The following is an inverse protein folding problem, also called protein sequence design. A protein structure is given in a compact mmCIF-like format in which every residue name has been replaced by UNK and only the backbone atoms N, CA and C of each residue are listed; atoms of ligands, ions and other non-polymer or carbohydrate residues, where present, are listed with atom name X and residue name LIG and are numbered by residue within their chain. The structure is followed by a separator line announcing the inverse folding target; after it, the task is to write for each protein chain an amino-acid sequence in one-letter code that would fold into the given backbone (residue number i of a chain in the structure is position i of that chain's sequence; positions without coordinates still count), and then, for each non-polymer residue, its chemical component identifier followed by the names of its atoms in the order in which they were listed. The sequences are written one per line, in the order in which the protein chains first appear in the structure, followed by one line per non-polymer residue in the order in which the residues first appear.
data_IF_889255156488
#
_entry.id   IF_889255156488
#
_cell.length_a   1.000
_cell.length_b   1.000
_cell.length_c   1.000
_cell.angle_alpha   90.00
_cell.angle_beta   90.00
_cell.angle_gamma   90.00
#
_symmetry.space_group_name_H-M   'P 1'
#
loop_
_entity.id
_entity.type
_entity.pdbx_description
1 polymer ?
#
# COMPACT_ATOMS: atom_id res chain seq x y z
N UNK A 1 -60.88 23.94 -34.63
CA UNK A 1 -60.71 23.61 -33.43
C UNK A 1 -59.63 22.53 -33.49
N UNK A 2 -58.62 23.23 -32.32
CA UNK A 2 -58.26 24.13 -30.95
C UNK A 2 -57.13 23.85 -30.53
N UNK A 3 -55.98 24.69 -30.23
CA UNK A 3 -55.73 24.83 -29.36
C UNK A 3 -54.90 23.53 -28.01
N UNK A 4 -55.84 23.06 -28.27
CA UNK A 4 -55.25 20.99 -27.92
C UNK A 4 -53.48 20.33 -28.12
N UNK A 5 -53.11 20.89 -29.26
CA UNK A 5 -52.04 20.14 -29.57
C UNK A 5 -50.88 21.05 -29.02
N UNK A 6 -51.17 22.21 -28.92
CA UNK A 6 -50.51 23.36 -28.43
C UNK A 6 -50.56 23.18 -26.89
N UNK A 7 -51.41 22.85 -26.02
CA UNK A 7 -51.74 22.66 -24.76
C UNK A 7 -50.90 21.77 -23.92
N UNK A 8 -50.74 20.35 -25.06
CA UNK A 8 -49.49 19.33 -24.83
C UNK A 8 -48.72 19.54 -24.78
N UNK A 9 -48.19 20.21 -26.01
CA UNK A 9 -46.79 20.80 -25.91
C UNK A 9 -46.50 21.21 -25.23
N UNK A 10 -47.48 22.31 -24.29
CA UNK A 10 -46.85 23.53 -23.40
C UNK A 10 -46.85 22.73 -21.92
N UNK A 11 -47.76 21.63 -21.72
CA UNK A 11 -46.86 20.91 -20.98
C UNK A 11 -45.88 20.11 -20.44
N UNK A 12 -45.47 20.09 -21.18
CA UNK A 12 -43.97 18.80 -21.57
C UNK A 12 -42.79 19.51 -21.60
N UNK A 13 -42.66 20.94 -21.65
CA UNK A 13 -41.82 21.92 -21.53
C UNK A 13 -41.88 22.90 -19.77
N UNK A 14 -43.04 22.11 -19.23
CA UNK A 14 -42.96 22.81 -17.81
C UNK A 14 -42.10 21.62 -16.56
N UNK A 15 -42.04 20.33 -17.11
CA UNK A 15 -41.59 18.91 -16.47
C UNK A 15 -40.15 18.89 -17.23
N UNK A 16 -39.64 19.89 -17.91
CA UNK A 16 -38.46 20.29 -17.99
C UNK A 16 -37.87 20.97 -17.43
N UNK A 17 -37.92 21.67 -16.18
CA UNK A 17 -37.64 22.90 -15.33
C UNK A 17 -38.48 22.37 -14.05
N UNK A 18 -37.94 21.26 -13.34
CA UNK A 18 -37.72 21.34 -11.83
C UNK A 18 -36.62 20.76 -11.97
N UNK A 19 -36.09 21.87 -11.38
CA UNK A 19 -34.16 21.50 -10.67
C UNK A 19 -33.54 21.85 -11.17
N UNK A 20 -32.57 23.17 -11.20
CA UNK A 20 -31.17 23.05 -11.36
C UNK A 20 -30.53 22.38 -10.14
N UNK A 21 -30.64 21.12 -10.14
CA UNK A 21 -29.71 20.01 -9.15
C UNK A 21 -28.52 20.75 -9.56
N UNK A 22 -27.46 21.89 -9.02
CA UNK A 22 -26.42 22.05 -8.19
C UNK A 22 -25.98 20.50 -7.57
N UNK A 23 -25.69 19.68 -8.40
CA UNK A 23 -25.01 18.61 -8.21
C UNK A 23 -23.63 18.92 -9.17
N UNK A 24 -23.51 19.61 -8.87
CA UNK A 24 -21.46 19.54 -8.05
C UNK A 24 -21.52 18.36 -7.42
N UNK A 25 -21.66 17.28 -7.53
CA UNK A 25 -21.03 16.30 -7.12
C UNK A 25 -19.81 16.82 -6.74
N UNK A 26 -19.50 17.18 -5.71
CA UNK A 26 -17.92 17.11 -5.04
C UNK A 26 -18.01 15.54 -5.16
N UNK A 27 -17.19 15.12 -6.52
CA UNK A 27 -16.19 13.78 -6.21
C UNK A 27 -15.09 14.19 -5.51
N UNK A 28 -15.35 14.46 -4.35
CA UNK A 28 -14.86 13.36 -3.26
C UNK A 28 -14.11 12.72 -4.05
N UNK A 29 -13.44 12.49 -4.23
CA UNK A 29 -12.01 11.43 -4.66
C UNK A 29 -11.96 11.11 -4.17
N UNK A 30 -12.90 9.28 -3.49
CA UNK A 30 -12.77 9.05 -2.47
C UNK A 30 -11.34 8.50 -1.94
N UNK A 31 -10.63 8.65 -1.82
CA UNK A 31 -9.12 8.90 -1.62
C UNK A 31 -9.07 7.41 -2.30
N UNK A 32 -8.38 6.87 -3.48
CA UNK A 32 -8.27 5.55 -4.41
C UNK A 32 -7.18 5.36 -3.05
N UNK A 33 -7.59 4.41 -1.93
CA UNK A 33 -6.14 3.20 -1.09
C UNK A 33 -5.59 3.39 -1.97
N UNK A 34 -4.25 4.13 -2.00
CA UNK A 34 -2.87 3.98 -2.03
C UNK A 34 -2.08 3.25 -1.71
N UNK A 35 -2.16 1.79 -3.03
CA UNK A 35 -1.63 0.43 -2.59
C UNK A 35 0.15 1.42 -2.91
N UNK A 36 0.33 1.51 -1.59
CA UNK A 36 1.58 1.91 -1.63
C UNK A 36 2.74 0.88 -1.76
N UNK A 37 2.39 -0.49 -1.68
CA UNK A 37 3.23 -1.62 -1.68
C UNK A 37 1.99 -2.79 -2.44
N UNK A 38 2.85 -2.73 -3.82
CA UNK A 38 2.54 -3.77 -4.42
C UNK A 38 2.98 -4.85 -4.09
N UNK A 39 2.48 -6.17 -4.54
CA UNK A 39 3.21 -7.68 -4.40
C UNK A 39 4.19 -7.52 -5.70
N UNK A 40 5.18 -7.81 -5.58
CA UNK A 40 5.51 -8.17 -7.42
C UNK A 40 6.34 -9.73 -7.46
N UNK A 41 5.33 -10.29 -8.34
CA UNK A 41 5.28 -11.68 -8.63
C UNK A 41 6.64 -12.24 -9.42
N UNK A 42 7.16 -11.52 -10.37
CA UNK A 42 8.47 -11.78 -10.90
C UNK A 42 9.96 -12.23 -10.50
N UNK A 43 9.97 -12.24 -9.63
CA UNK A 43 10.92 -12.89 -8.98
C UNK A 43 10.62 -13.37 -7.63
N UNK A 44 9.52 -13.81 -7.57
CA UNK A 44 9.38 -15.00 -6.43
C UNK A 44 8.68 -14.35 -5.16
N UNK A 45 8.27 -15.13 -4.13
CA UNK A 45 7.80 -14.29 -2.43
C UNK A 45 8.69 -13.55 -2.34
N UNK A 46 8.23 -12.40 -1.37
CA UNK A 46 8.74 -11.08 -0.83
C UNK A 46 9.65 -10.45 -1.20
N UNK A 47 9.31 -9.98 -2.86
CA UNK A 47 9.24 -8.62 -3.25
C UNK A 47 8.25 -7.70 -3.46
N UNK A 48 8.33 -6.60 -3.09
CA UNK A 48 7.21 -5.46 -3.63
C UNK A 48 7.70 -4.40 -4.38
N UNK A 49 7.11 -3.88 -5.70
CA UNK A 49 7.44 -2.82 -6.05
C UNK A 49 7.53 -1.65 -5.39
N UNK A 50 8.90 -1.06 -5.80
CA UNK A 50 9.30 0.33 -5.31
C UNK A 50 8.06 1.51 -6.24
N UNK A 51 7.31 2.09 -5.69
CA UNK A 51 6.45 3.08 -5.75
C UNK A 51 7.23 3.88 -7.28
N UNK A 52 5.98 4.30 -8.09
CA UNK A 52 6.71 4.82 -9.33
C UNK A 52 7.22 4.40 -9.83
N UNK A 53 7.42 2.95 -10.00
CA UNK A 53 8.75 2.13 -11.12
C UNK A 53 8.24 0.77 -11.17
N UNK A 54 8.40 -0.21 -12.28
CA UNK A 54 8.54 -1.86 -12.30
C UNK A 54 9.40 -2.44 -11.48
N UNK A 55 10.30 -1.58 -10.86
CA UNK A 55 12.00 -2.12 -10.09
C UNK A 55 11.13 -2.92 -9.11
N UNK A 56 11.18 -4.13 -8.20
CA UNK A 56 10.96 -5.25 -7.39
C UNK A 56 12.20 -5.04 -6.35
N UNK A 57 12.01 -4.90 -5.63
CA UNK A 57 12.39 -4.68 -4.07
C UNK A 57 11.93 -6.10 -3.19
N UNK A 58 13.34 -6.41 -2.73
CA UNK A 58 13.56 -7.55 -1.67
C UNK A 58 13.94 -6.92 -0.46
N UNK A 59 13.25 -6.90 0.94
CA UNK A 59 14.41 -6.27 1.91
C UNK A 59 14.08 -7.49 3.14
N UNK A 60 15.86 -7.91 3.34
CA UNK A 60 15.24 -9.50 3.80
C UNK A 60 16.91 -9.11 4.69
N UNK A 61 16.81 -10.47 5.98
CA UNK A 61 18.04 -10.40 6.95
C UNK A 61 17.88 -11.41 7.85
N UNK A 62 18.68 -11.32 9.29
CA UNK A 62 18.73 -12.05 10.16
C UNK A 62 18.74 -11.04 11.50
N UNK A 63 18.27 -11.53 12.47
CA UNK A 63 18.32 -10.49 13.82
C UNK A 63 18.74 -12.20 14.30
N UNK A 64 20.41 -11.88 15.56
CA UNK A 64 20.48 -12.84 15.87
C UNK A 64 20.95 -12.80 17.38
N UNK A 65 20.26 -13.03 18.50
CA UNK A 65 20.44 -12.95 19.88
C UNK A 65 21.17 -14.18 20.92
N UNK A 66 22.61 -13.85 20.90
CA UNK A 66 23.12 -14.82 21.82
C UNK A 66 23.09 -14.54 23.79
N UNK A 67 22.21 -15.33 24.46
CA UNK A 67 22.69 -15.08 25.84
C UNK A 67 23.41 -15.96 26.51
N UNK A 68 24.50 -16.30 27.62
CA UNK A 68 25.16 -17.34 27.77
C UNK A 68 25.37 -16.62 28.96
N UNK A 69 25.39 -17.30 30.29
CA UNK A 69 25.50 -17.33 31.26
C UNK A 69 26.30 -18.27 31.70
N UNK A 70 26.93 -18.08 33.04
CA UNK A 70 28.65 -18.91 33.94
C UNK A 70 29.61 -19.18 32.55
N UNK A 71 30.89 -19.27 33.20
CA UNK A 71 31.95 -19.34 32.34
C UNK A 71 32.21 -20.21 31.24
N UNK A 72 32.90 -19.64 30.42
CA UNK A 72 33.25 -20.88 29.40
C UNK A 72 33.72 -22.42 29.51
N UNK A 73 33.64 -23.34 29.42
CA UNK A 73 34.12 -24.48 30.05
C UNK A 73 35.59 -24.94 29.40
N UNK A 74 35.30 -24.33 28.27
CA UNK A 74 36.52 -24.95 26.93
C UNK A 74 37.63 -23.85 26.70
N UNK A 75 37.66 -22.19 26.95
CA UNK A 75 38.40 -21.83 27.02
C UNK A 75 38.56 -20.95 28.12
N UNK A 76 38.18 -21.16 29.11
CA UNK A 76 38.52 -20.90 30.35
C UNK A 76 37.99 -18.87 30.53
N UNK A 77 37.33 -18.54 29.82
CA UNK A 77 37.18 -16.78 29.68
C UNK A 77 36.06 -17.02 30.87
N UNK A 78 36.34 -16.04 32.02
CA UNK A 78 35.11 -15.37 32.32
C UNK A 78 34.28 -14.36 31.96
N UNK A 79 33.19 -15.28 31.67
CA UNK A 79 32.02 -14.39 31.37
C UNK A 79 30.74 -13.49 32.23
N UNK A 80 31.69 -12.72 33.32
CA UNK A 80 31.06 -11.91 33.98
C UNK A 80 29.56 -12.13 34.01
N UNK A 81 28.91 -13.36 34.77
CA UNK A 81 27.64 -13.83 35.39
C UNK A 81 26.90 -14.37 34.07
N UNK A 82 26.93 -12.95 32.76
CA UNK A 82 26.44 -12.96 31.36
C UNK A 82 27.05 -11.90 30.35
N UNK A 83 27.01 -13.24 29.19
CA UNK A 83 27.46 -13.08 28.12
C UNK A 83 26.03 -12.52 27.01
N UNK A 84 26.39 -11.20 26.45
CA UNK A 84 25.17 -11.04 25.43
C UNK A 84 25.27 -10.29 24.35
N UNK A 85 25.16 -11.00 22.75
CA UNK A 85 25.73 -10.73 21.85
C UNK A 85 24.65 -10.54 20.86
N UNK A 86 24.23 -9.52 20.27
CA UNK A 86 23.41 -9.06 19.11
C UNK A 86 24.03 -8.72 17.82
N UNK A 87 23.28 -9.63 16.86
CA UNK A 87 23.75 -9.37 15.46
C UNK A 87 22.65 -8.99 14.36
N UNK A 88 22.94 -8.12 14.03
CA UNK A 88 21.49 -8.19 12.85
C UNK A 88 21.78 -8.19 11.04
N UNK A 89 21.44 -8.43 10.56
CA UNK A 89 22.21 -7.89 8.61
C UNK A 89 20.77 -8.13 7.98
N UNK A 90 21.08 -6.59 7.37
CA UNK A 90 20.13 -6.26 6.18
C UNK A 90 20.69 -6.50 4.85
N UNK A 91 19.50 -7.07 3.97
CA UNK A 91 20.00 -7.12 2.65
C UNK A 91 18.95 -6.44 1.90
N UNK A 92 19.25 -5.83 1.07
CA UNK A 92 18.44 -5.08 0.02
C UNK A 92 18.89 -5.99 -1.30
N UNK A 93 17.67 -6.26 -2.02
CA UNK A 93 17.52 -6.69 -2.99
C UNK A 93 17.14 -5.74 -4.82
N UNK A 94 17.43 -5.82 -5.54
CA UNK A 94 16.42 -4.67 -6.28
C UNK A 94 16.95 -5.28 -7.82
N UNK A 95 15.56 -5.60 -8.68
CA UNK A 95 15.96 -6.32 -9.72
C UNK A 95 14.51 -5.28 -10.20
N UNK A 96 15.21 -5.74 -11.95
CA UNK A 96 13.93 -4.75 -12.92
C UNK A 96 14.50 -5.54 -14.13
N UNK A 97 13.21 -5.82 -14.90
CA UNK A 97 13.23 -6.36 -16.32
C UNK A 97 13.93 -5.24 -17.06
N UNK A 98 14.31 -5.59 -18.01
CA UNK A 98 15.06 -4.21 -19.11
C UNK A 98 14.22 -4.77 -20.60
#
# INVERSE_FOLDING_TARGET
MNIKSLLLGSAAALVAVTGARAADAVVVAEPEPVEYVRVCDAYGAGFFYIPGTETCLKISGYLRYDAQAGDDPYTGFDSETWRKHTRATLRFDARSET
#
